data_IF_946646195158
#
_entry.id   IF_946646195158
#
_cell.length_a   1.000
_cell.length_b   1.000
_cell.length_c   1.000
_cell.angle_alpha   90.00
_cell.angle_beta   90.00
_cell.angle_gamma   90.00
#
_symmetry.space_group_name_H-M   'P 1'
#
loop_
_entity.id
_entity.type
_entity.pdbx_description
1 polymer ?
#
# COMPACT_ATOMS: atom_id res chain seq x y z
N UNK A 1 5.10 11.18 -0.51
CA UNK A 1 5.58 11.95 -1.91
C UNK A 1 6.94 12.75 -1.54
N UNK A 2 7.20 13.05 -0.47
CA UNK A 2 8.20 14.00 -0.13
C UNK A 2 9.75 13.80 -0.95
N UNK A 3 9.93 12.59 -1.19
CA UNK A 3 10.82 11.68 -1.81
C UNK A 3 10.63 12.08 -2.94
N UNK A 4 10.17 12.64 -3.77
CA UNK A 4 10.00 12.46 -5.35
C UNK A 4 10.88 13.81 -5.80
N UNK A 5 11.96 13.86 -6.61
CA UNK A 5 12.80 15.27 -7.17
C UNK A 5 11.99 16.41 -6.74
N UNK A 6 10.68 16.70 -7.08
CA UNK A 6 9.99 17.82 -7.51
C UNK A 6 9.71 18.47 -6.23
N UNK A 7 9.41 17.59 -5.08
CA UNK A 7 9.67 18.37 -3.43
C UNK A 7 11.03 18.72 -2.65
N UNK A 8 12.27 18.15 -3.40
CA UNK A 8 13.39 18.71 -2.91
C UNK A 8 13.81 19.42 -1.99
N UNK A 9 13.51 20.55 -2.13
CA UNK A 9 13.35 22.30 -1.40
C UNK A 9 12.42 22.64 -0.64
N UNK A 10 11.33 21.13 0.07
CA UNK A 10 10.15 21.58 1.06
C UNK A 10 10.35 20.73 1.45
N UNK A 11 9.76 21.65 3.34
CA UNK A 11 9.78 20.81 4.29
C UNK A 11 9.19 19.03 4.64
N UNK A 12 9.77 18.10 5.20
CA UNK A 12 9.24 17.01 5.28
C UNK A 12 8.17 17.65 6.67
N UNK A 13 6.92 17.15 6.88
CA UNK A 13 6.39 17.73 8.57
C UNK A 13 5.73 16.51 8.56
N UNK A 14 6.21 15.53 9.95
CA UNK A 14 5.50 14.31 10.28
C UNK A 14 4.59 14.86 11.79
N UNK A 15 3.69 13.95 12.06
CA UNK A 15 2.87 13.94 13.04
C UNK A 15 3.45 13.13 14.52
N UNK A 16 4.73 12.22 14.56
CA UNK A 16 4.98 11.35 15.29
C UNK A 16 6.60 10.85 14.75
N UNK A 17 6.96 10.17 15.90
CA UNK A 17 8.28 9.67 15.96
C UNK A 17 8.47 8.72 14.56
N UNK A 18 7.38 8.48 14.38
CA UNK A 18 7.35 7.26 12.67
C UNK A 18 6.54 7.62 11.85
N UNK A 19 7.56 7.77 10.92
CA UNK A 19 6.57 8.55 9.24
C UNK A 19 5.33 7.46 9.12
N UNK A 20 3.99 7.89 8.79
CA UNK A 20 3.19 7.07 8.45
C UNK A 20 3.31 7.10 6.79
N UNK A 21 3.90 7.78 6.39
CA UNK A 21 3.72 8.04 4.88
C UNK A 21 5.32 6.97 4.44
N UNK A 22 6.06 7.08 5.11
CA UNK A 22 7.54 6.35 4.77
C UNK A 22 7.13 4.65 5.26
N UNK A 23 6.51 4.05 6.15
CA UNK A 23 6.21 3.01 6.60
C UNK A 23 5.06 2.17 5.04
N UNK A 24 4.30 2.80 4.96
CA UNK A 24 3.50 3.07 3.89
C UNK A 24 4.14 3.02 2.30
N UNK A 25 4.99 3.28 2.22
CA UNK A 25 6.12 3.65 0.96
C UNK A 25 6.73 2.44 0.91
N UNK A 26 7.48 2.18 2.27
CA UNK A 26 8.17 0.56 2.40
C UNK A 26 7.42 -0.56 2.31
N UNK A 27 6.31 -0.59 2.61
CA UNK A 27 5.61 -2.48 2.72
C UNK A 27 4.54 -1.65 2.40
N UNK A 28 3.87 -0.65 2.39
CA UNK A 28 2.19 -0.98 1.75
C UNK A 28 2.51 -1.73 0.12
N UNK A 29 0.78 -2.45 0.38
CA UNK A 29 0.56 -2.85 -1.05
C UNK A 29 -0.40 -2.67 -1.04
N UNK A 30 -0.95 -2.51 -2.65
CA UNK A 30 -2.44 -2.30 -2.96
C UNK A 30 -2.58 -3.50 -3.46
N UNK A 31 -4.32 -4.00 -3.02
CA UNK A 31 -4.80 -4.92 -3.58
C UNK A 31 -5.78 -4.51 -4.70
N UNK A 32 -5.83 -5.80 -5.58
CA UNK A 32 -7.20 -4.60 -6.64
C UNK A 32 -8.46 -5.13 -6.09
N UNK A 33 -9.46 -3.90 -6.33
CA UNK A 33 -10.47 -3.40 -6.03
C UNK A 33 -11.70 -2.85 -6.70
N UNK A 34 -11.26 -3.19 -7.90
CA UNK A 34 -12.21 -2.48 -8.79
C UNK A 34 -13.69 -2.66 -9.27
N UNK A 35 -14.39 -2.05 -9.31
CA UNK A 35 -15.84 -2.33 -9.14
C UNK A 35 -16.26 -3.33 -10.47
N UNK A 36 -15.48 -3.75 -10.90
CA UNK A 36 -15.64 -4.64 -12.53
C UNK A 36 -15.41 -6.35 -11.53
N UNK A 37 -14.96 -6.23 -10.44
CA UNK A 37 -14.30 -7.42 -10.21
C UNK A 37 -15.58 -8.01 -10.07
N UNK A 38 -15.83 -9.37 -10.38
CA UNK A 38 -17.30 -10.18 -10.09
C UNK A 38 -16.31 -10.96 -8.69
N UNK A 39 -17.15 -12.20 -7.91
CA UNK A 39 -16.81 -13.51 -7.18
C UNK A 39 -15.48 -13.99 -7.18
N UNK A 40 -15.47 -14.63 -8.26
CA UNK A 40 -14.15 -15.39 -9.10
C UNK A 40 -12.84 -14.46 -9.11
N UNK A 41 -13.18 -13.23 -9.36
CA UNK A 41 -11.74 -12.39 -9.00
C UNK A 41 -11.17 -11.84 -7.60
N UNK A 42 -12.38 -11.73 -7.35
CA UNK A 42 -12.24 -11.53 -5.34
C UNK A 42 -11.78 -13.24 -4.66
N UNK A 43 -12.26 -14.32 -4.80
CA UNK A 43 -11.85 -15.06 -4.41
C UNK A 43 -10.42 -15.64 -4.73
N UNK A 44 -10.18 -15.65 -5.92
CA UNK A 44 -8.91 -15.19 -7.16
C UNK A 44 -7.37 -14.69 -5.90
N UNK A 45 -8.04 -13.64 -5.89
CA UNK A 45 -6.80 -13.00 -4.62
C UNK A 45 -6.90 -13.03 -3.48
N UNK A 46 -8.12 -13.46 -2.09
CA UNK A 46 -8.11 -14.10 -1.43
C UNK A 46 -7.25 -15.69 -1.17
N UNK A 47 -7.35 -16.36 -2.05
CA UNK A 47 -6.62 -17.43 -1.89
C UNK A 47 -5.67 -17.43 -2.39
N UNK A 48 -5.25 -16.03 -3.20
CA UNK A 48 -3.32 -15.93 -2.84
C UNK A 48 -3.00 -15.72 -1.96
N UNK A 49 -3.63 -14.47 -1.51
CA UNK A 49 -3.07 -14.27 0.02
C UNK A 49 -3.20 -14.97 0.94
N UNK A 50 -4.62 -15.87 1.21
CA UNK A 50 -4.18 -17.29 1.74
C UNK A 50 -2.74 -17.97 1.53
N UNK A 51 -2.76 -18.33 0.57
CA UNK A 51 -1.57 -19.27 0.37
C UNK A 51 0.02 -18.79 0.58
N UNK A 52 -0.14 -17.50 0.92
CA UNK A 52 1.15 -16.27 0.60
C UNK A 52 1.17 -16.80 2.42
N UNK A 53 0.44 -16.49 3.49
CA UNK A 53 0.46 -15.83 4.85
C UNK A 53 -0.92 -17.02 5.49
N UNK A 54 -1.10 -17.65 5.32
CA UNK A 54 -2.34 -18.18 5.86
C UNK A 54 -1.49 -19.37 6.41
N UNK A 55 -1.59 -19.91 7.90
CA UNK A 55 -0.93 -21.12 8.29
C UNK A 55 -1.67 -22.25 7.98
#
# INVERSE_FOLDING_TARGET
>A
MHLQPVFTGMDYITAGKTSVSDDIFTRGVCLPSDIKMDENDMERVTQRILKLFGK
#
